data_IF_031697469367
#
_entry.id   IF_031697469367
#
_cell.length_a   1.000
_cell.length_b   1.000
_cell.length_c   1.000
_cell.angle_alpha   90.00
_cell.angle_beta   90.00
_cell.angle_gamma   90.00
#
_symmetry.space_group_name_H-M   'P 1'
#
loop_
_entity.id
_entity.type
_entity.pdbx_description
1 polymer ?
#
# COMPACT_ATOMS: atom_id res chain seq x y z
N UNK A 1 -92.88 37.14 14.40
CA UNK A 1 -91.90 36.35 13.85
C UNK A 1 -90.05 36.40 14.19
N UNK A 2 -90.07 35.60 15.22
CA UNK A 2 -88.70 35.81 15.74
C UNK A 2 -87.60 34.62 15.39
N UNK A 3 -86.35 35.09 14.87
CA UNK A 3 -85.04 34.34 14.62
C UNK A 3 -84.48 34.32 15.52
N UNK A 4 -84.20 33.18 16.33
CA UNK A 4 -83.41 32.97 17.84
C UNK A 4 -82.00 32.64 16.94
N UNK A 5 -81.17 33.60 16.75
CA UNK A 5 -79.82 33.36 16.77
C UNK A 5 -78.58 31.96 17.74
N UNK A 6 -78.65 30.91 17.81
CA UNK A 6 -77.80 30.81 18.57
C UNK A 6 -76.33 30.94 18.27
N UNK A 7 -75.62 31.39 19.03
CA UNK A 7 -74.17 31.59 18.90
C UNK A 7 -73.38 30.00 19.89
N UNK A 8 -72.55 29.09 18.60
CA UNK A 8 -71.96 28.16 19.64
C UNK A 8 -70.43 28.60 19.52
N UNK A 9 -70.11 28.36 21.12
CA UNK A 9 -68.55 28.93 20.91
C UNK A 9 -68.15 27.43 21.35
N UNK A 10 -67.17 27.46 20.31
CA UNK A 10 -66.07 26.16 19.85
C UNK A 10 -64.83 26.58 21.15
N UNK A 11 -65.20 25.28 22.07
CA UNK A 11 -64.27 25.53 22.98
C UNK A 11 -63.15 24.04 22.21
N UNK A 12 -62.00 24.29 21.21
CA UNK A 12 -61.20 23.42 20.93
C UNK A 12 -60.15 22.74 21.91
N UNK A 13 -60.63 21.39 22.42
CA UNK A 13 -59.27 20.43 23.07
C UNK A 13 -58.82 20.09 22.49
N UNK A 14 -56.94 21.07 22.39
CA UNK A 14 -55.96 20.05 21.96
C UNK A 14 -55.87 19.06 22.68
N UNK A 15 -56.12 17.37 22.07
CA UNK A 15 -55.15 16.50 22.17
C UNK A 15 -54.05 16.04 21.53
N UNK A 16 -53.07 16.13 22.65
CA UNK A 16 -51.85 16.22 22.27
C UNK A 16 -51.71 14.74 22.01
N UNK A 17 -51.52 14.23 20.71
CA UNK A 17 -50.77 13.16 20.81
C UNK A 17 -49.45 12.81 20.28
N UNK A 18 -48.61 12.40 21.94
CA UNK A 18 -47.22 12.39 21.75
C UNK A 18 -47.02 11.12 21.15
N UNK A 19 -45.99 11.45 19.58
CA UNK A 19 -45.57 10.66 19.23
C UNK A 19 -44.03 10.26 19.74
N UNK A 20 -44.37 9.21 20.80
CA UNK A 20 -43.01 8.69 21.04
C UNK A 20 -42.33 8.02 19.92
N UNK A 21 -41.38 8.77 19.37
CA UNK A 21 -40.09 8.50 18.86
C UNK A 21 -39.52 7.36 19.31
N UNK A 22 -39.08 6.60 19.28
CA UNK A 22 -38.41 5.50 19.05
C UNK A 22 -36.99 4.95 18.01
N UNK A 23 -36.24 6.21 18.44
CA UNK A 23 -34.99 6.52 17.96
C UNK A 23 -34.58 5.31 17.77
N UNK A 24 -34.59 4.47 16.97
CA UNK A 24 -33.83 3.16 16.91
C UNK A 24 -32.22 3.50 16.66
N UNK A 25 -31.73 3.53 17.72
CA UNK A 25 -30.54 3.84 17.62
C UNK A 25 -29.06 2.35 16.98
N UNK A 26 -29.17 2.49 15.81
CA UNK A 26 -28.65 1.22 15.37
C UNK A 26 -27.19 1.31 15.43
N UNK A 27 -26.29 1.29 16.74
CA UNK A 27 -25.21 0.96 16.67
C UNK A 27 -24.55 0.04 15.44
N UNK A 28 -23.97 0.56 14.47
CA UNK A 28 -23.54 0.20 13.24
C UNK A 28 -22.20 -0.26 13.89
N UNK A 29 -21.88 -1.00 14.87
CA UNK A 29 -20.53 -1.37 15.22
C UNK A 29 -19.62 -1.99 14.32
N UNK A 30 -18.71 -1.65 13.58
CA UNK A 30 -18.02 -1.94 12.98
C UNK A 30 -17.94 -2.65 11.40
N UNK A 31 -17.99 -1.36 10.65
CA UNK A 31 -18.25 -1.37 9.59
C UNK A 31 -17.07 -0.31 9.18
N UNK A 32 -15.90 -0.52 9.21
CA UNK A 32 -14.74 0.71 9.04
C UNK A 32 -15.48 1.30 7.88
N UNK A 33 -15.76 2.22 7.59
CA UNK A 33 -15.55 2.72 6.05
C UNK A 33 -14.83 2.54 5.15
N UNK A 34 -15.42 1.89 4.02
CA UNK A 34 -14.17 1.82 3.26
C UNK A 34 -13.27 3.14 3.23
N UNK A 35 -11.95 3.29 3.29
CA UNK A 35 -11.34 4.34 3.16
C UNK A 35 -11.42 4.53 2.00
N UNK A 36 -11.99 6.04 1.54
CA UNK A 36 -12.49 6.38 -0.18
C UNK A 36 -10.28 6.35 -0.20
N UNK A 37 -10.19 5.66 -1.12
CA UNK A 37 -8.93 5.37 -1.98
C UNK A 37 -8.02 6.91 -1.94
N UNK A 38 -7.48 6.86 -0.86
CA UNK A 38 -6.43 8.06 -1.01
C UNK A 38 -5.58 8.13 -2.47
N UNK A 39 -5.21 9.19 -2.84
CA UNK A 39 -4.70 9.17 -3.97
C UNK A 39 -2.83 9.13 -3.46
N UNK A 40 -2.13 8.52 -4.54
CA UNK A 40 -0.62 7.95 -3.81
C UNK A 40 0.28 9.45 -3.40
N UNK A 41 0.55 9.05 -2.15
CA UNK A 41 1.62 9.91 -1.33
C UNK A 41 0.87 10.47 -0.35
N UNK A 42 -0.95 10.57 -0.44
CA UNK A 42 -1.29 10.74 1.02
C UNK A 42 -1.04 10.02 1.79
N UNK A 43 -1.24 10.33 3.36
CA UNK A 43 -0.60 9.33 4.51
C UNK A 43 -1.39 8.12 4.84
N UNK A 44 -2.42 7.94 4.38
CA UNK A 44 -3.30 7.16 4.49
C UNK A 44 -3.30 5.74 3.08
N UNK A 45 -2.96 6.50 1.93
CA UNK A 45 -2.71 5.54 0.37
C UNK A 45 -2.29 4.22 0.85
N UNK A 46 -2.11 3.65 1.65
CA UNK A 46 -1.81 1.82 1.91
C UNK A 46 -2.70 1.38 2.63
N UNK A 47 -3.44 2.11 3.22
CA UNK A 47 -4.48 1.97 4.09
C UNK A 47 -3.72 1.08 5.79
N UNK A 48 -4.38 0.08 5.92
CA UNK A 48 -3.12 -0.87 6.92
C UNK A 48 -2.33 -1.30 6.61
N UNK A 49 -2.07 -1.36 5.22
CA UNK A 49 -0.67 -2.03 4.87
C UNK A 49 0.54 -0.98 4.79
N UNK A 50 0.38 0.23 5.05
CA UNK A 50 1.52 1.03 5.66
C UNK A 50 2.09 0.73 6.54
N UNK A 51 1.31 -0.19 7.76
CA UNK A 51 2.14 -0.48 8.88
C UNK A 51 3.42 -1.54 8.93
N UNK A 52 2.71 -2.41 7.85
CA UNK A 52 3.46 -3.72 7.22
C UNK A 52 5.05 -3.61 5.89
N UNK A 53 5.94 -3.93 6.26
CA UNK A 53 7.05 -4.06 5.37
C UNK A 53 7.29 -4.85 4.00
N UNK A 54 6.54 -6.46 4.62
CA UNK A 54 6.39 -7.34 4.06
C UNK A 54 4.74 -8.13 4.29
N UNK A 55 4.17 -7.90 2.58
CA UNK A 55 3.02 -8.77 2.69
C UNK A 55 3.14 -9.48 1.26
N UNK A 56 2.93 -11.00 2.09
CA UNK A 56 2.79 -12.23 0.75
C UNK A 56 1.09 -12.52 1.09
N UNK A 57 0.83 -13.34 -0.19
CA UNK A 57 -0.42 -14.22 -0.32
C UNK A 57 0.21 -15.89 -0.06
N UNK A 58 0.97 -15.78 -0.56
CA UNK A 58 1.40 -17.80 -0.39
C UNK A 58 2.64 -18.46 0.58
N UNK A 59 3.92 -17.66 0.66
CA UNK A 59 4.91 -17.92 1.33
C UNK A 59 5.52 -16.76 1.52
N UNK A 60 6.27 -16.79 2.98
CA UNK A 60 7.68 -15.79 2.80
C UNK A 60 8.86 -17.20 3.25
N UNK A 61 9.91 -17.25 2.00
CA UNK A 61 11.19 -17.89 2.42
C UNK A 61 12.25 -17.15 2.56
N UNK A 62 12.94 -17.61 3.61
CA UNK A 62 14.12 -17.19 4.23
C UNK A 62 15.56 -17.92 4.33
N UNK A 63 16.57 -17.62 3.71
CA UNK A 63 17.59 -18.68 3.81
C UNK A 63 18.84 -18.49 4.58
N UNK A 64 18.96 -16.83 5.09
CA UNK A 64 20.30 -16.50 5.64
C UNK A 64 20.38 -15.53 6.35
N UNK A 65 19.30 -14.93 6.94
CA UNK A 65 19.09 -14.60 8.36
C UNK A 65 18.87 -12.56 7.82
N UNK A 66 18.08 -12.29 7.13
CA UNK A 66 17.48 -11.26 7.04
C UNK A 66 17.32 -10.41 8.23
N UNK A 67 17.50 -8.68 7.79
CA UNK A 67 16.55 -8.15 9.03
C UNK A 67 15.56 -7.49 9.08
N UNK A 68 14.80 -7.33 9.27
CA UNK A 68 13.53 -6.92 9.00
C UNK A 68 12.52 -5.65 9.86
N UNK A 69 12.62 -4.39 9.60
CA UNK A 69 12.67 -3.76 10.59
C UNK A 69 10.92 -3.08 10.55
N UNK A 70 9.95 -3.61 10.92
CA UNK A 70 8.26 -3.37 10.71
C UNK A 70 7.54 -4.69 10.26
N UNK A 71 5.91 -4.99 10.46
CA UNK A 71 5.28 -6.00 10.46
C UNK A 71 5.18 -6.52 9.49
N UNK A 72 5.06 -7.67 9.81
CA UNK A 72 4.96 -8.78 8.48
C UNK A 72 3.30 -9.35 8.38
N UNK A 73 2.92 -9.67 6.95
CA UNK A 73 1.90 -10.25 7.11
C UNK A 73 2.14 -11.40 5.81
N UNK A 74 1.71 -12.50 6.33
CA UNK A 74 1.27 -14.09 5.66
C UNK A 74 -0.15 -13.78 5.38
N UNK A 75 -0.91 -13.69 4.33
CA UNK A 75 -2.01 -14.05 4.39
C UNK A 75 -3.06 -14.88 4.46
N UNK A 76 -3.02 -15.99 2.76
CA UNK A 76 -3.27 -16.94 3.11
C UNK A 76 -2.13 -18.43 3.16
N UNK A 77 -1.12 -17.95 3.23
CA UNK A 77 -0.40 -18.83 3.69
C UNK A 77 0.22 -19.30 4.76
N UNK A 78 0.67 -20.72 5.35
CA UNK A 78 1.11 -20.37 6.92
C UNK A 78 2.32 -20.49 6.66
N UNK A 79 2.93 -21.12 5.48
CA UNK A 79 4.85 -21.21 5.84
C UNK A 79 5.47 -20.38 5.74
N UNK A 80 6.30 -19.39 6.74
CA UNK A 80 6.81 -18.16 7.01
C UNK A 80 7.99 -18.94 7.71
N UNK A 81 9.22 -18.30 7.20
CA UNK A 81 10.75 -18.96 7.19
C UNK A 81 11.31 -17.73 8.25
N UNK A 82 10.63 -16.44 8.60
CA UNK A 82 11.35 -15.64 9.48
C UNK A 82 11.32 -16.00 10.87
N UNK A 83 12.66 -15.69 11.57
CA UNK A 83 12.48 -16.26 12.99
C UNK A 83 12.46 -15.03 13.78
N UNK A 84 12.06 -15.28 14.76
CA UNK A 84 12.30 -14.54 15.93
C UNK A 84 13.32 -14.00 16.30
N UNK A 85 13.11 -12.46 16.25
CA UNK A 85 14.63 -11.85 16.10
C UNK A 85 15.13 -11.17 15.00
N UNK A 86 14.35 -11.91 13.60
CA UNK A 86 14.90 -11.37 12.52
C UNK A 86 14.20 -10.16 11.92
N UNK A 87 12.44 -9.88 13.14
CA UNK A 87 11.48 -9.30 12.54
C UNK A 87 11.17 -8.18 13.65
N UNK A 88 11.64 -7.25 13.45
CA UNK A 88 11.60 -5.74 15.00
C UNK A 88 10.01 -5.13 14.68
N UNK A 89 9.20 -6.28 14.81
CA UNK A 89 7.84 -5.69 15.07
C UNK A 89 6.73 -7.24 14.90
N UNK A 90 5.29 -7.35 14.30
CA UNK A 90 4.74 -8.39 14.68
C UNK A 90 4.66 -9.28 13.32
N UNK A 91 4.24 -10.20 13.39
CA UNK A 91 4.19 -11.53 12.51
C UNK A 91 2.73 -12.03 11.94
N UNK A 92 2.29 -11.70 11.34
CA UNK A 92 0.71 -12.19 11.18
C UNK A 92 0.82 -13.18 10.50
N UNK A 93 -0.03 -14.31 10.46
CA UNK A 93 0.00 -15.13 9.30
C UNK A 93 -1.50 -16.08 9.39
N UNK A 94 -1.24 -16.64 8.35
CA UNK A 94 -2.58 -17.26 7.83
C UNK A 94 -3.71 -16.46 8.03
N UNK A 95 -5.16 -16.87 8.10
CA UNK A 95 -6.37 -15.72 7.91
C UNK A 95 -6.55 -14.58 9.26
N UNK A 96 -5.40 -14.40 9.88
CA UNK A 96 -5.43 -13.75 10.39
C UNK A 96 -6.11 -12.06 10.02
N UNK A 97 -7.14 -11.46 10.87
CA UNK A 97 -7.91 -10.68 10.35
C UNK A 97 -7.15 -9.24 9.84
N UNK A 98 -5.84 -8.52 10.76
CA UNK A 98 -5.48 -7.51 10.49
C UNK A 98 -4.35 -8.12 8.79
N UNK A 99 -3.87 -9.31 9.49
CA UNK A 99 -3.07 -9.13 7.75
C UNK A 99 -3.95 -9.33 6.77
N UNK A 100 -5.28 -10.30 6.65
CA UNK A 100 -6.22 -9.71 5.55
C UNK A 100 -7.09 -8.84 4.89
N UNK A 101 -7.14 -7.92 6.31
CA UNK A 101 -7.20 -6.27 5.95
C UNK A 101 -6.03 -5.37 5.28
N UNK A 102 -4.69 -5.82 5.38
CA UNK A 102 -3.92 -4.90 4.86
C UNK A 102 -3.16 -5.75 3.77
N UNK A 103 -4.02 -6.59 2.87
CA UNK A 103 -3.53 -7.21 1.86
C UNK A 103 -4.95 -7.02 0.66
N UNK A 104 -5.98 -6.28 1.49
CA UNK A 104 -7.17 -5.89 0.79
C UNK A 104 -6.46 -4.10 0.73
N UNK A 105 -5.71 -3.74 1.38
CA UNK A 105 -5.77 -2.67 1.27
C UNK A 105 -4.17 -2.25 0.34
N UNK A 106 -3.42 -3.09 0.25
CA UNK A 106 -2.45 -3.05 -0.73
C UNK A 106 -3.24 -3.71 -2.02
N UNK A 107 -4.07 -4.53 -1.87
CA UNK A 107 -4.66 -4.49 -3.57
C UNK A 107 -5.50 -3.41 -4.20
N UNK A 108 -6.17 -2.68 -3.03
CA UNK A 108 -6.42 -1.54 -3.81
C UNK A 108 -5.60 -0.70 -4.13
N UNK A 109 -4.49 0.09 -3.49
CA UNK A 109 -3.68 0.68 -3.77
C UNK A 109 -2.32 0.47 -4.91
N UNK A 110 -2.05 -1.14 -5.24
CA UNK A 110 -1.71 -1.41 -6.39
C UNK A 110 -3.05 -1.09 -7.58
N UNK A 111 -4.21 -1.29 -7.40
CA UNK A 111 -5.09 -0.50 -8.48
C UNK A 111 -5.20 0.50 -9.19
N UNK A 112 -5.01 1.43 -8.04
CA UNK A 112 -5.00 3.02 -8.18
C UNK A 112 -3.31 3.38 -8.70
N UNK A 113 -2.64 2.57 -7.85
CA UNK A 113 -1.01 2.94 -8.70
C UNK A 113 -1.28 2.59 -10.44
N UNK A 114 -1.84 1.20 -10.69
CA UNK A 114 -1.76 0.15 -12.01
C UNK A 114 -2.97 1.09 -13.09
N UNK A 115 -3.74 2.15 -12.48
CA UNK A 115 -4.54 2.84 -13.26
C UNK A 115 -4.14 4.63 -13.43
N UNK A 116 -3.00 4.94 -12.62
CA UNK A 116 -2.69 6.36 -12.23
C UNK A 116 -2.01 7.14 -13.79
N UNK A 117 -2.57 7.93 -14.42
CA UNK A 117 -2.35 8.49 -15.23
C UNK A 117 -0.56 8.27 -16.01
N UNK A 118 -0.56 7.78 -16.78
CA UNK A 118 1.28 7.95 -17.52
C UNK A 118 1.43 9.65 -17.58
N UNK A 119 2.63 10.29 -16.92
CA UNK A 119 2.95 11.54 -17.17
C UNK A 119 4.40 10.68 -18.08
N UNK A 120 4.94 9.85 -18.46
CA UNK A 120 6.55 10.08 -19.55
C UNK A 120 6.31 8.46 -20.00
N UNK A 121 6.48 7.98 -21.04
CA UNK A 121 7.11 6.34 -21.19
C UNK A 121 8.94 6.09 -20.74
N UNK A 122 9.22 5.31 -20.28
CA UNK A 122 10.17 5.07 -20.05
C UNK A 122 10.77 3.46 -21.30
N UNK A 123 12.00 3.49 -21.49
CA UNK A 123 12.44 2.40 -21.74
C UNK A 123 12.93 1.51 -20.91
N UNK A 124 13.11 0.20 -21.07
CA UNK A 124 13.24 -1.13 -20.35
C UNK A 124 14.60 -0.61 -19.16
N UNK A 125 15.85 -0.07 -19.74
CA UNK A 125 16.50 0.20 -18.65
C UNK A 125 16.66 1.77 -17.84
N UNK A 126 16.47 1.57 -16.75
CA UNK A 126 16.15 2.68 -16.00
C UNK A 126 17.16 3.09 -15.50
N UNK A 127 18.55 2.53 -16.14
CA UNK A 127 20.41 3.08 -15.34
C UNK A 127 20.44 4.39 -16.14
N UNK A 128 21.36 5.13 -15.46
CA UNK A 128 21.61 6.52 -15.94
C UNK A 128 20.36 7.57 -15.83
N UNK A 129 18.73 6.84 -15.44
CA UNK A 129 18.42 7.93 -15.45
C UNK A 129 18.17 8.99 -14.08
N UNK A 130 17.26 10.33 -14.14
CA UNK A 130 16.80 11.04 -13.12
C UNK A 130 16.00 11.29 -13.12
N UNK A 131 14.54 10.99 -12.27
CA UNK A 131 13.33 10.73 -12.73
C UNK A 131 12.99 11.79 -11.56
N UNK A 132 11.89 12.43 -12.58
CA UNK A 132 11.45 13.75 -11.49
C UNK A 132 9.65 13.49 -10.91
N UNK A 133 9.07 13.79 -10.07
CA UNK A 133 8.04 13.20 -9.37
C UNK A 133 6.91 13.14 -11.16
N UNK A 134 6.43 12.04 -11.09
CA UNK A 134 5.53 11.52 -11.91
C UNK A 134 5.16 9.93 -12.16
N UNK A 135 4.33 9.81 -13.45
CA UNK A 135 4.03 8.11 -13.56
C UNK A 135 5.02 8.05 -14.81
N UNK A 136 5.76 6.67 -14.75
CA UNK A 136 6.35 6.66 -15.61
C UNK A 136 5.67 5.29 -16.26
N UNK A 137 5.63 5.01 -17.24
CA UNK A 137 5.48 3.59 -17.58
C UNK A 137 6.09 2.67 -18.54
N UNK A 138 6.17 1.23 -18.97
CA UNK A 138 7.38 0.40 -19.66
C UNK A 138 5.89 -0.23 -20.20
N UNK A 139 6.30 -0.56 -21.57
CA UNK A 139 5.34 -1.71 -22.26
C UNK A 139 5.96 -2.91 -22.39
N UNK A 140 7.27 -2.91 -21.53
CA UNK A 140 8.39 -3.86 -21.22
C UNK A 140 8.47 -4.54 -20.30
N UNK A 141 9.31 -5.32 -19.95
CA UNK A 141 9.38 -5.65 -18.34
C UNK A 141 11.22 -4.36 -17.73
N UNK A 142 10.87 -4.17 -17.02
CA UNK A 142 11.39 -2.69 -16.13
C UNK A 142 13.11 -3.66 -16.02
N UNK A 143 14.07 -2.58 -16.42
CA UNK A 143 15.39 -3.69 -16.30
C UNK A 143 16.28 -2.31 -15.17
N UNK A 144 16.82 -2.76 -14.31
CA UNK A 144 17.73 -1.52 -13.25
C UNK A 144 19.16 -2.42 -13.72
N UNK A 145 19.89 -1.85 -14.23
CA UNK A 145 21.41 -2.14 -14.69
C UNK A 145 22.11 -0.91 -13.94
N UNK A 146 22.46 -0.81 -13.12
CA UNK A 146 23.56 0.14 -12.97
C UNK A 146 22.63 1.48 -11.88
N UNK A 147 22.67 2.37 -11.84
CA UNK A 147 22.19 3.67 -10.96
C UNK A 147 21.17 4.36 -12.11
N UNK A 148 20.40 4.45 -10.70
CA UNK A 148 18.72 5.69 -11.14
C UNK A 148 19.37 6.50 -9.90
N UNK A 149 18.33 7.65 -10.17
CA UNK A 149 18.25 8.96 -9.75
C UNK A 149 16.58 9.23 -9.65
N UNK A 150 16.62 9.29 -8.33
CA UNK A 150 15.16 9.69 -8.02
C UNK A 150 14.94 11.35 -7.42
N UNK A 151 14.99 12.65 -8.46
CA UNK A 151 15.10 13.53 -7.59
C UNK A 151 13.42 14.09 -6.95
N UNK A 152 13.37 14.37 -6.10
CA UNK A 152 12.46 15.40 -5.51
C UNK A 152 12.38 16.76 -5.39
N UNK A 153 11.73 17.26 -5.61
CA UNK A 153 11.84 19.10 -5.41
C UNK A 153 10.57 19.43 -3.73
N UNK A 154 10.17 18.87 -4.02
CA UNK A 154 9.27 18.83 -2.59
C UNK A 154 9.17 17.61 -1.86
N UNK A 155 8.46 17.10 -0.79
CA UNK A 155 8.77 16.39 0.22
C UNK A 155 7.51 15.72 -0.23
N UNK A 156 6.53 15.97 -1.12
CA UNK A 156 5.03 15.45 -1.22
C UNK A 156 5.38 15.21 -2.87
N UNK A 157 6.57 14.99 -3.19
CA UNK A 157 6.65 14.34 -5.07
C UNK A 157 6.37 13.10 -4.83
N UNK A 158 5.88 12.55 -5.74
CA UNK A 158 5.11 10.92 -5.90
C UNK A 158 5.90 10.58 -7.53
N UNK A 159 6.57 9.93 -7.34
CA UNK A 159 7.18 8.66 -8.56
C UNK A 159 6.30 7.48 -8.50
N UNK A 160 5.99 7.05 -9.70
CA UNK A 160 5.36 5.80 -9.94
C UNK A 160 5.87 5.15 -11.05
N UNK A 161 6.56 3.73 -11.02
CA UNK A 161 6.93 3.04 -12.07
C UNK A 161 6.17 1.75 -12.33
N UNK A 162 5.56 1.76 -13.45
CA UNK A 162 4.09 0.74 -13.86
C UNK A 162 5.36 -0.22 -14.94
N UNK A 163 5.35 -0.92 -15.00
CA UNK A 163 5.09 -2.41 -15.59
C UNK A 163 4.17 -3.09 -15.97
N UNK A 164 3.21 -2.72 -16.25
CA UNK A 164 1.84 -2.96 -16.27
C UNK A 164 1.26 -4.61 -16.29
N UNK A 165 1.91 -5.20 -17.32
CA UNK A 165 2.01 -6.79 -17.40
C UNK A 165 3.18 -7.50 -17.16
N UNK A 166 4.42 -6.72 -16.77
CA UNK A 166 5.62 -7.18 -16.95
C UNK A 166 6.08 -7.68 -15.86
N UNK A 167 7.58 -7.60 -15.27
CA UNK A 167 8.20 -8.79 -14.24
C UNK A 167 9.90 -6.74 -14.32
N UNK A 168 9.93 -6.51 -12.92
CA UNK A 168 10.74 -5.76 -12.36
C UNK A 168 12.54 -7.25 -12.16
N UNK A 169 13.54 -6.15 -12.79
CA UNK A 169 14.74 -6.83 -12.69
C UNK A 169 15.99 -5.49 -12.33
N UNK A 170 16.29 -5.73 -10.98
CA UNK A 170 17.33 -4.95 -10.53
C UNK A 170 18.09 -6.10 -10.39
N UNK A 171 19.26 -5.50 -11.27
CA UNK A 171 20.54 -6.58 -11.33
C UNK A 171 21.36 -6.22 -10.11
N UNK A 172 22.12 -7.57 -9.43
CA UNK A 172 23.69 -7.42 -8.33
C UNK A 172 24.32 -5.86 -8.46
N UNK A 173 24.06 -5.34 -7.89
CA UNK A 173 25.26 -4.04 -7.44
C UNK A 173 24.34 -2.95 -7.85
N UNK A 174 22.66 -2.99 -8.30
CA UNK A 174 22.29 -2.01 -8.98
C UNK A 174 21.50 -0.76 -7.68
N UNK A 175 21.28 0.54 -7.72
CA UNK A 175 20.74 1.15 -6.90
C UNK A 175 19.55 2.16 -7.95
N UNK A 176 18.77 2.32 -6.51
CA UNK A 176 17.54 3.60 -6.85
C UNK A 176 18.56 4.65 -5.33
N UNK A 177 18.71 5.90 -5.97
CA UNK A 177 19.34 6.73 -5.23
C UNK A 177 17.96 8.25 -5.28
N UNK A 178 17.87 8.13 -3.87
CA UNK A 178 17.21 9.31 -4.00
C UNK A 178 17.67 10.66 -3.50
N UNK A 179 17.48 11.42 -4.21
CA UNK A 179 18.07 13.19 -3.84
C UNK A 179 16.76 14.18 -4.24
N UNK A 180 17.78 15.21 -3.60
CA UNK A 180 16.81 16.18 -3.25
C UNK A 180 15.68 16.01 -2.21
N UNK A 181 14.73 16.43 -2.13
CA UNK A 181 13.42 16.17 -1.16
C UNK A 181 12.93 14.74 -1.20
N UNK A 182 13.29 14.09 -2.30
CA UNK A 182 12.41 12.60 -2.72
C UNK A 182 12.46 11.76 -1.68
N UNK A 183 11.22 11.04 -0.96
CA UNK A 183 11.13 10.06 -0.24
C UNK A 183 10.73 8.62 -0.64
N UNK A 184 11.14 7.56 -0.19
CA UNK A 184 10.73 5.76 -0.38
C UNK A 184 9.59 6.00 -0.31
N UNK A 185 8.72 6.60 0.72
CA UNK A 185 7.20 5.93 1.18
C UNK A 185 6.31 6.81 0.05
N UNK A 186 7.14 8.06 -0.91
CA UNK A 186 6.38 8.37 -2.32
C UNK A 186 6.82 7.63 -3.50
N UNK A 187 7.91 6.93 -3.94
CA UNK A 187 7.71 5.53 -4.40
C UNK A 187 7.21 4.73 -4.66
N UNK A 188 6.57 4.38 -5.83
CA UNK A 188 5.70 3.29 -5.82
C UNK A 188 6.07 2.13 -7.61
N UNK A 189 6.44 1.25 -7.21
CA UNK A 189 6.87 0.82 -8.10
C UNK A 189 5.31 -0.80 -8.59
N UNK A 190 4.63 -0.36 -9.22
CA UNK A 190 3.30 -1.26 -9.76
C UNK A 190 3.99 -2.64 -10.79
N UNK A 191 4.50 -3.98 -10.37
CA UNK A 191 4.66 -4.75 -11.16
C UNK A 191 3.29 -5.90 -11.47
N UNK A 192 3.18 -5.94 -12.79
CA UNK A 192 2.05 -6.81 -13.17
C UNK A 192 2.02 -8.39 -13.17
N UNK A 193 3.70 -8.92 -12.76
CA UNK A 193 4.45 -10.03 -13.08
C UNK A 193 4.95 -10.28 -11.84
N UNK A 194 6.37 -11.01 -11.76
CA UNK A 194 6.97 -10.77 -10.63
C UNK A 194 8.23 -9.79 -10.34
N UNK A 195 8.66 -9.84 -9.35
CA UNK A 195 9.94 -8.95 -9.32
C UNK A 195 11.68 -9.55 -8.48
N UNK A 196 12.56 -9.24 -9.34
CA UNK A 196 13.50 -9.56 -9.01
C UNK A 196 14.59 -8.40 -7.98
N UNK A 197 15.04 -8.55 -7.22
CA UNK A 197 16.14 -7.42 -6.58
C UNK A 197 17.33 -8.18 -6.18
N UNK A 198 18.32 -8.18 -7.36
CA UNK A 198 19.11 -8.38 -6.94
C UNK A 198 20.75 -8.62 -5.99
N UNK A 199 21.46 -9.13 -5.96
CA UNK A 199 22.09 -9.35 -4.53
C UNK A 199 23.26 -8.26 -4.49
N UNK A 200 23.51 -7.62 -3.26
CA UNK A 200 23.97 -6.37 -3.00
C UNK A 200 22.83 -5.54 -3.94
N UNK A 201 22.21 -5.07 -4.28
CA UNK A 201 21.33 -4.22 -4.36
C UNK A 201 20.71 -3.23 -3.55
N UNK A 202 20.69 -2.00 -4.00
CA UNK A 202 20.25 -0.88 -3.11
C UNK A 202 18.93 -0.36 -3.35
N UNK A 203 17.71 -0.91 -3.20
CA UNK A 203 16.36 -0.25 -3.54
C UNK A 203 15.34 0.64 -2.71
N UNK A 204 14.74 1.29 -3.31
CA UNK A 204 14.30 2.72 -2.48
C UNK A 204 12.56 2.24 -2.94
N UNK A 205 11.60 2.73 -1.88
CA UNK A 205 10.21 2.30 -2.06
C UNK A 205 9.18 1.61 -2.24
N UNK A 206 7.77 1.47 -2.41
CA UNK A 206 7.25 0.38 -2.50
C UNK A 206 6.80 -0.14 -3.52
N UNK A 207 7.49 -1.66 -3.19
CA UNK A 207 7.48 -2.86 -4.30
C UNK A 207 6.06 -3.21 -4.15
N UNK A 208 5.30 -3.51 -5.18
CA UNK A 208 3.85 -4.47 -5.78
C UNK A 208 3.92 -4.49 -6.25
N UNK A 209 4.41 -6.27 -6.29
CA UNK A 209 4.26 -7.12 -7.30
C UNK A 209 3.18 -7.89 -7.55
N UNK A 210 2.23 -8.49 -8.69
CA UNK A 210 1.48 -9.45 -9.21
C UNK A 210 1.25 -10.58 -8.41
N UNK A 211 2.92 -11.33 -8.95
CA UNK A 211 3.36 -12.60 -8.36
C UNK A 211 3.80 -12.51 -6.97
N UNK A 212 5.13 -12.78 -7.60
CA UNK A 212 6.55 -13.00 -6.64
C UNK A 212 7.33 -12.29 -6.57
N UNK A 213 7.94 -11.84 -5.51
CA UNK A 213 8.96 -10.98 -5.09
C UNK A 213 10.19 -12.08 -4.55
N UNK A 214 11.65 -11.80 -5.51
CA UNK A 214 12.80 -12.73 -4.91
C UNK A 214 13.52 -11.51 -4.34
N UNK A 215 14.30 -11.25 -3.39
CA UNK A 215 15.32 -10.32 -2.83
C UNK A 215 16.57 -11.00 -2.89
N UNK A 216 17.49 -11.30 -3.23
CA UNK A 216 18.97 -12.03 -3.64
C UNK A 216 19.39 -11.28 -2.47
N UNK A 217 20.75 -12.57 -2.19
CA UNK A 217 21.49 -12.35 -1.24
C UNK A 217 22.46 -10.60 -1.18
N UNK A 218 21.64 -10.17 0.27
CA UNK A 218 22.49 -8.95 0.35
C UNK A 218 21.76 -7.58 0.19
N UNK A 219 20.85 -7.86 -0.68
CA UNK A 219 19.95 -6.62 -0.67
C UNK A 219 19.35 -5.79 0.39
N UNK A 220 19.83 -4.55 0.31
CA UNK A 220 19.20 -3.54 0.89
C UNK A 220 17.87 -2.72 0.92
N UNK A 221 16.50 -2.41 0.99
CA UNK A 221 15.10 -2.60 0.63
C UNK A 221 14.94 -1.35 2.29
N UNK A 222 15.25 0.39 1.40
CA UNK A 222 14.44 1.30 1.92
C UNK A 222 13.10 1.76 1.49
N UNK A 223 12.26 0.49 2.41
CA UNK A 223 10.49 0.44 1.35
C UNK A 223 9.90 -0.70 1.96
N UNK A 224 8.92 -1.31 1.28
CA UNK A 224 8.09 -2.34 1.23
C UNK A 224 8.04 -3.27 0.14
N UNK A 225 7.61 -4.53 0.04
CA UNK A 225 7.59 -5.36 -0.45
C UNK A 225 6.46 -6.40 -0.33
N UNK A 226 5.60 -6.16 -1.28
CA UNK A 226 4.13 -6.85 -1.24
C UNK A 226 4.02 -7.77 -2.39
N UNK A 227 3.72 -8.82 -2.07
CA UNK A 227 3.11 -10.13 -3.40
C UNK A 227 1.93 -10.08 -3.35
N UNK A 228 0.99 -9.77 -4.24
CA UNK A 228 -0.11 -9.88 -4.05
C UNK A 228 -1.07 -11.16 -3.88
N UNK A 229 -0.08 -11.91 -4.88
CA UNK A 229 -0.36 -13.96 -5.02
C UNK A 229 0.17 -14.61 -5.18
N UNK A 230 1.33 -14.34 -4.82
CA UNK A 230 2.49 -15.26 -4.45
C UNK A 230 3.45 -14.77 -3.59
N UNK A 231 4.59 -15.52 -3.63
CA UNK A 231 5.62 -15.59 -2.88
C UNK A 231 6.37 -14.55 -2.40
N UNK A 232 7.22 -13.79 -0.90
CA UNK A 232 8.38 -13.37 -0.88
C UNK A 232 9.66 -14.24 -0.92
N UNK A 233 10.83 -14.16 -0.94
CA UNK A 233 11.90 -14.93 -0.81
C UNK A 233 12.76 -13.91 -0.78
N UNK A 234 13.59 -14.35 0.56
CA UNK A 234 14.85 -13.62 1.40
C UNK A 234 16.09 -14.24 1.15
N UNK A 235 17.08 -13.68 1.53
CA UNK A 235 18.19 -14.18 1.17
C UNK A 235 19.22 -12.92 2.17
N UNK A 236 19.39 -12.80 3.41
CA UNK A 236 20.64 -12.29 3.83
C UNK A 236 20.21 -10.62 3.89
N UNK A 237 19.15 -10.06 3.71
CA UNK A 237 18.33 -8.88 2.96
C UNK A 237 18.71 -8.09 4.41
N UNK A 238 18.54 -6.76 3.95
CA UNK A 238 17.84 -5.58 5.21
C UNK A 238 16.90 -4.76 4.41
N UNK A 239 15.71 -4.57 5.25
CA UNK A 239 14.56 -4.15 4.78
C UNK A 239 14.09 -3.50 6.16
N UNK A 240 13.53 -1.88 5.92
CA UNK A 240 13.37 -1.19 6.71
C UNK A 240 12.68 -0.47 6.02
N UNK A 241 11.12 -0.11 7.02
CA UNK A 241 10.71 1.10 6.40
C UNK A 241 10.25 2.42 7.39
N UNK A 242 10.84 2.31 8.72
CA UNK A 242 10.61 3.34 10.11
C UNK A 242 11.18 4.67 9.34
N UNK A 243 11.97 4.63 8.32
CA UNK A 243 12.83 6.10 7.70
C UNK A 243 11.95 6.43 6.77
N UNK A 244 10.77 5.87 6.12
CA UNK A 244 10.21 6.14 4.96
C UNK A 244 9.99 7.57 4.72
N UNK A 245 8.92 8.27 5.29
CA UNK A 245 8.53 9.51 5.49
C UNK A 245 8.60 10.46 6.93
N UNK A 246 9.51 11.55 6.47
CA UNK A 246 9.55 12.31 7.32
C UNK A 246 8.50 13.27 6.97
N UNK A 247 7.26 13.62 7.82
CA UNK A 247 6.51 14.55 8.03
C UNK A 247 6.01 15.16 9.20
#
# INVERSE_FOLDING_TARGET
MSVFSVRLSSRSALAALGAVAVSALVMLTGVNPAHAADAPGDAEFLGTAEDYVIIAAATITETSGSAVEGDVALYTGTDQQLLVGQVDGEIHVGTDAAGGIAMADATTAYGIVALAPVTGEIVANLAGGVYLAGVYHSATSLLLDGTMEIHGVTADDVFIFQASTESLTVLAGSRVVLTGLAQACNVYWQVGSSATIGSNAEFAGTLMAYSDIAAQTGATIEGRLIALTGEVTLDDNTIDSQTLCVR
#
